data_IF_984854785397
#
_entry.id   IF_984854785397
#
_cell.length_a   1.000
_cell.length_b   1.000
_cell.length_c   1.000
_cell.angle_alpha   90.00
_cell.angle_beta   90.00
_cell.angle_gamma   90.00
#
_symmetry.space_group_name_H-M   'P 1'
#
loop_
_entity.id
_entity.type
_entity.pdbx_description
1 polymer ?
#
# COMPACT_ATOMS: atom_id res chain seq x y z
N UNK A 1 -12.52 -20.93 33.51
CA UNK A 1 -11.49 -20.13 32.92
C UNK A 1 -11.00 -20.78 31.31
N UNK A 2 -11.30 -19.39 30.47
CA UNK A 2 -10.70 -20.03 28.95
C UNK A 2 -9.29 -19.45 28.79
N UNK A 3 -8.55 -19.92 28.26
CA UNK A 3 -7.06 -19.40 28.00
C UNK A 3 -7.59 -18.47 26.92
N UNK A 4 -7.18 -16.76 27.15
CA UNK A 4 -7.25 -16.09 26.34
C UNK A 4 -5.94 -16.16 25.85
N UNK A 5 -5.41 -16.74 24.81
CA UNK A 5 -4.20 -16.54 23.91
C UNK A 5 -4.41 -15.49 23.58
N UNK A 6 -3.07 -14.45 23.58
CA UNK A 6 -2.28 -13.19 23.14
C UNK A 6 -2.78 -13.37 21.85
N UNK A 7 -3.72 -12.99 21.24
CA UNK A 7 -4.28 -12.22 19.61
C UNK A 7 -2.84 -12.02 19.27
N UNK A 8 -1.82 -12.10 18.69
CA UNK A 8 -1.07 -11.58 18.22
C UNK A 8 -1.57 -11.05 16.49
N UNK A 9 -1.54 -9.41 16.89
CA UNK A 9 -2.19 -8.53 15.65
C UNK A 9 -0.91 -8.33 15.23
N UNK A 10 -0.87 -8.29 13.94
CA UNK A 10 0.52 -8.42 12.89
C UNK A 10 0.08 -6.90 12.85
N UNK A 11 0.69 -6.20 13.20
CA UNK A 11 0.65 -4.88 13.11
C UNK A 11 1.26 -4.06 12.11
N UNK A 12 0.31 -3.02 11.21
CA UNK A 12 0.30 -2.78 10.10
C UNK A 12 1.01 -1.93 9.24
N UNK A 13 2.51 -2.66 9.26
CA UNK A 13 3.74 -2.39 8.43
C UNK A 13 3.80 -3.36 7.58
N UNK A 14 2.72 -3.44 6.91
CA UNK A 14 2.51 -4.37 5.56
C UNK A 14 4.19 -4.09 4.84
N UNK A 15 5.15 -5.34 4.53
CA UNK A 15 6.29 -4.49 3.83
C UNK A 15 6.13 -4.19 1.97
N UNK A 16 4.48 -4.66 1.95
CA UNK A 16 4.29 -4.17 0.40
C UNK A 16 3.98 -2.62 0.50
N UNK A 17 3.40 -2.78 1.73
CA UNK A 17 3.43 -0.58 1.15
C UNK A 17 4.81 -0.22 1.09
N UNK A 18 5.95 -0.64 2.25
CA UNK A 18 7.16 -0.30 1.88
C UNK A 18 7.20 -0.06 0.36
N UNK A 19 7.36 -1.32 -0.30
CA UNK A 19 7.69 -2.00 -2.03
C UNK A 19 6.92 -0.74 -2.33
N UNK A 20 5.85 -0.32 -2.64
CA UNK A 20 5.00 0.27 -3.26
C UNK A 20 5.77 1.91 -2.83
N UNK A 21 5.75 2.83 -1.54
CA UNK A 21 6.16 3.86 -1.86
C UNK A 21 7.96 3.59 -2.56
N UNK A 22 8.74 2.72 -2.47
CA UNK A 22 9.98 2.85 -3.29
C UNK A 22 9.65 3.12 -4.85
N UNK A 23 8.28 2.15 -5.25
CA UNK A 23 8.07 2.08 -6.47
C UNK A 23 7.79 3.42 -7.06
N UNK A 24 6.74 4.46 -5.96
CA UNK A 24 6.47 5.73 -6.52
C UNK A 24 7.40 6.39 -6.72
N UNK A 25 8.40 6.53 -6.08
CA UNK A 25 9.76 6.95 -5.48
C UNK A 25 10.84 7.10 -6.57
N UNK A 26 10.70 5.37 -7.57
CA UNK A 26 11.50 5.18 -8.20
C UNK A 26 10.55 5.74 -9.49
N UNK A 27 9.46 5.45 -9.55
CA UNK A 27 8.30 6.28 -10.92
C UNK A 27 8.77 7.19 -11.16
N UNK A 28 8.98 8.32 -9.92
CA UNK A 28 8.85 9.83 -10.18
C UNK A 28 10.43 9.90 -10.31
N UNK A 29 11.98 9.23 -9.94
CA UNK A 29 12.75 9.47 -10.79
C UNK A 29 12.92 9.29 -12.49
N UNK A 30 12.27 7.99 -12.30
CA UNK A 30 12.35 7.41 -13.97
C UNK A 30 11.11 8.56 -14.70
N UNK A 31 10.54 9.13 -14.28
CA UNK A 31 9.81 10.13 -15.15
C UNK A 31 10.63 11.33 -15.09
N UNK A 32 11.32 11.89 -14.30
CA UNK A 32 12.52 13.11 -14.49
C UNK A 32 13.42 12.58 -15.58
N UNK A 33 13.87 11.39 -15.67
CA UNK A 33 15.00 11.25 -16.48
C UNK A 33 14.47 10.93 -18.06
N UNK A 34 13.09 10.73 -17.99
CA UNK A 34 12.12 10.27 -19.10
C UNK A 34 11.87 11.79 -19.64
N UNK A 35 11.73 13.00 -19.59
CA UNK A 35 11.45 14.17 -19.38
C UNK A 35 13.09 15.07 -19.91
N UNK A 36 14.24 14.66 -19.31
CA UNK A 36 15.62 15.40 -19.47
C UNK A 36 15.53 14.75 -20.84
N UNK A 37 15.34 13.10 -21.21
CA UNK A 37 16.42 12.36 -22.34
C UNK A 37 15.30 13.49 -23.62
N UNK A 38 14.34 13.19 -22.81
CA UNK A 38 13.09 13.57 -24.69
C UNK A 38 13.89 14.93 -24.82
N UNK A 39 13.88 16.04 -24.01
CA UNK A 39 14.63 17.41 -23.82
C UNK A 39 15.97 17.08 -24.83
N UNK A 40 16.50 16.19 -24.38
CA UNK A 40 17.62 16.11 -24.71
C UNK A 40 17.97 15.62 -26.43
N UNK A 41 16.55 15.15 -27.12
CA UNK A 41 16.45 14.52 -28.20
C UNK A 41 16.70 12.87 -28.01
N UNK A 42 17.03 12.45 -26.83
CA UNK A 42 17.77 10.92 -26.57
C UNK A 42 16.16 10.06 -27.00
N UNK A 43 16.47 9.71 -28.24
CA UNK A 43 14.59 9.02 -28.10
C UNK A 43 14.88 7.51 -27.52
N UNK A 44 15.96 6.86 -27.84
CA UNK A 44 16.28 5.26 -26.89
C UNK A 44 15.97 5.15 -25.52
N UNK A 45 17.05 6.25 -24.91
CA UNK A 45 16.67 6.13 -23.17
C UNK A 45 15.24 7.25 -22.99
N UNK A 46 14.89 7.81 -23.70
CA UNK A 46 13.40 8.29 -23.58
C UNK A 46 11.81 7.30 -23.55
N UNK A 47 12.39 6.11 -24.34
CA UNK A 47 11.29 4.89 -24.55
C UNK A 47 11.89 4.16 -23.42
N UNK A 48 12.85 3.93 -23.01
CA UNK A 48 13.40 3.03 -21.87
C UNK A 48 12.92 3.62 -20.38
N UNK A 49 13.40 5.01 -19.96
CA UNK A 49 12.59 5.34 -18.94
C UNK A 49 11.26 5.93 -19.07
N UNK A 50 10.59 6.03 -20.43
CA UNK A 50 9.04 5.84 -20.04
C UNK A 50 8.59 4.02 -19.09
N UNK A 51 8.99 3.51 -20.13
CA UNK A 51 8.28 2.19 -19.89
C UNK A 51 8.55 1.61 -18.35
N UNK A 52 9.61 2.04 -18.05
CA UNK A 52 10.14 1.85 -16.24
C UNK A 52 8.99 2.35 -15.34
N UNK A 53 9.33 3.66 -15.87
CA UNK A 53 7.96 4.88 -15.36
C UNK A 53 6.55 4.26 -15.16
N UNK A 54 5.85 4.01 -16.35
CA UNK A 54 4.42 3.16 -16.20
C UNK A 54 4.43 2.02 -15.56
N UNK A 55 5.85 0.93 -15.63
CA UNK A 55 5.96 0.20 -14.97
C UNK A 55 5.31 0.36 -13.30
N UNK A 56 6.24 1.31 -12.95
CA UNK A 56 6.66 1.49 -11.37
C UNK A 56 4.98 2.14 -11.14
N UNK A 57 4.85 2.67 -11.92
CA UNK A 57 3.10 3.40 -11.38
C UNK A 57 2.36 2.65 -11.29
N UNK A 58 2.20 2.06 -12.30
CA UNK A 58 0.75 0.63 -12.37
C UNK A 58 1.35 -0.15 -10.88
N UNK A 59 2.41 -0.91 -11.06
CA UNK A 59 2.79 -1.89 -9.71
C UNK A 59 2.33 -0.94 -8.70
N UNK A 60 2.70 -0.13 -8.32
CA UNK A 60 2.65 0.90 -6.96
C UNK A 60 0.96 0.73 -6.80
N UNK A 61 0.35 1.25 -8.19
CA UNK A 61 -1.03 1.38 -7.52
C UNK A 61 -1.24 0.37 -7.75
N UNK A 62 -1.43 -1.17 -8.20
CA UNK A 62 -2.02 -2.61 -7.84
C UNK A 62 -1.79 -2.55 -6.62
N UNK A 63 -0.52 -2.57 -6.41
CA UNK A 63 0.04 -2.87 -4.63
C UNK A 63 -0.89 -2.02 -3.62
N UNK A 64 -1.20 -0.39 -3.72
CA UNK A 64 -1.93 0.05 -2.93
C UNK A 64 -3.90 -0.62 -3.06
N UNK A 65 -4.41 -0.49 -4.37
CA UNK A 65 -5.66 -1.20 -4.18
C UNK A 65 -5.60 -2.13 -4.21
N UNK A 66 -4.87 -3.36 -4.21
CA UNK A 66 -4.50 -4.68 -3.38
C UNK A 66 -4.80 -4.83 -1.47
N UNK A 67 -3.68 -3.78 -1.15
CA UNK A 67 -3.70 -3.63 -0.03
C UNK A 67 -5.14 -2.51 0.82
N UNK A 68 -5.42 -1.58 -0.14
CA UNK A 68 -7.07 -0.99 0.41
C UNK A 68 -8.34 -1.96 0.41
N UNK A 69 -7.79 -3.12 -0.43
CA UNK A 69 -9.20 -3.90 -0.49
C UNK A 69 -9.15 -5.35 0.42
N UNK A 70 -7.68 -5.37 0.75
CA UNK A 70 -7.49 -6.69 2.08
C UNK A 70 -7.52 -6.07 3.07
N UNK A 71 -7.25 -4.72 3.82
CA UNK A 71 -6.86 -4.31 5.14
C UNK A 71 -8.28 -3.46 5.08
N UNK A 72 -9.23 -3.85 5.50
CA UNK A 72 -10.70 -3.17 6.06
C UNK A 72 -10.45 -2.75 7.29
N UNK A 73 -9.42 -3.46 8.16
CA UNK A 73 -9.06 -3.12 9.35
C UNK A 73 -8.45 -1.25 9.53
N UNK A 74 -8.72 -0.58 9.85
CA UNK A 74 -8.57 0.85 10.56
C UNK A 74 -7.97 0.71 11.62
N UNK A 75 -7.18 1.32 12.12
CA UNK A 75 -6.30 1.38 13.40
C UNK A 75 -7.22 1.92 14.58
N UNK A 76 -7.96 3.30 13.35
CA UNK A 76 -8.34 4.01 14.42
C UNK A 76 -10.24 3.87 14.20
N UNK A 77 -11.06 3.70 13.34
CA UNK A 77 -12.17 3.09 13.06
C UNK A 77 -12.25 1.29 13.88
N UNK A 78 -12.98 1.52 14.62
CA UNK A 78 -13.52 0.02 14.92
C UNK A 78 -14.65 -0.40 13.80
N UNK A 79 -14.41 -1.71 13.25
CA UNK A 79 -14.88 -2.28 11.91
C UNK A 79 -16.31 -2.03 12.45
N UNK A 80 -17.38 -1.29 11.71
CA UNK A 80 -18.59 -1.48 11.94
C UNK A 80 -19.68 -2.91 11.30
N UNK A 81 -18.78 -3.61 11.28
CA UNK A 81 -19.47 -5.41 11.78
C UNK A 81 -20.06 -5.81 13.16
N UNK A 82 -21.37 -6.35 12.38
CA UNK A 82 -22.18 -7.04 14.03
C UNK A 82 -21.24 -7.35 14.75
N UNK A 83 -20.54 -8.60 14.45
CA UNK A 83 -19.36 -9.29 14.94
C UNK A 83 -18.28 -8.28 16.14
N UNK A 84 -17.79 -7.43 15.57
CA UNK A 84 -16.85 -6.68 16.39
C UNK A 84 -17.57 -5.68 17.43
N UNK A 85 -19.02 -5.51 17.07
CA UNK A 85 -20.04 -4.48 17.90
C UNK A 85 -20.25 -5.76 18.99
N UNK A 86 -20.31 -6.74 18.33
CA UNK A 86 -20.60 -7.83 19.76
C UNK A 86 -19.68 -8.03 20.72
N UNK A 87 -18.26 -8.17 20.31
CA UNK A 87 -17.00 -7.92 20.74
C UNK A 87 -16.90 -7.01 21.95
N UNK A 88 -16.92 -5.51 21.34
CA UNK A 88 -16.93 -4.49 21.82
C UNK A 88 -18.45 -4.19 22.95
N UNK A 89 -18.83 -4.78 23.17
CA UNK A 89 -20.60 -4.72 23.97
C UNK A 89 -20.07 -5.56 25.13
N UNK A 90 -19.41 -6.99 24.95
CA UNK A 90 -18.90 -7.51 25.92
C UNK A 90 -18.20 -7.54 26.36
N UNK A 91 -17.24 -6.70 26.38
CA UNK A 91 -16.31 -6.26 26.70
C UNK A 91 -16.22 -4.74 27.92
N UNK A 92 -17.01 -3.84 27.52
CA UNK A 92 -17.29 -2.71 28.00
C UNK A 92 -18.80 -2.49 28.93
N UNK A 93 -19.19 -3.39 28.55
CA UNK A 93 -20.51 -3.79 29.05
C UNK A 93 -21.24 -4.47 30.63
N UNK A 94 -20.26 -5.00 30.77
CA UNK A 94 -20.53 -5.83 32.32
C UNK A 94 -18.71 -5.14 33.17
#
# INVERSE_FOLDING_TARGET
MAPHLPHHESHGNHPMSVIGFLLVLGGFAMAALWLVSMAGGNVIPAIIFGLLMVTAFTGAVSIFLSLTHRHHHSPILPDSTENELGRYMHRYRE
#
